data_IF_930488890022
#
_entry.id   IF_930488890022
#
_cell.length_a   1.000
_cell.length_b   1.000
_cell.length_c   1.000
_cell.angle_alpha   90.00
_cell.angle_beta   90.00
_cell.angle_gamma   90.00
#
_symmetry.space_group_name_H-M   'P 1'
#
loop_
_entity.id
_entity.type
_entity.pdbx_description
1 polymer ?
#
# COMPACT_ATOMS: atom_id res chain seq x y z
N UNK A 1 1.47 -14.38 -7.18
CA UNK A 1 1.02 -13.72 -6.45
C UNK A 1 -0.51 -13.87 -7.69
N UNK A 2 -1.62 -13.45 -6.71
CA UNK A 2 -3.17 -13.69 -7.20
C UNK A 2 -2.98 -13.32 -8.37
N UNK A 3 -2.58 -13.74 -9.49
CA UNK A 3 -2.92 -13.50 -10.85
C UNK A 3 -2.48 -12.50 -11.53
N UNK A 4 -1.45 -11.26 -11.02
CA UNK A 4 -1.44 -10.09 -11.38
C UNK A 4 0.48 -10.31 -12.24
N UNK A 5 0.26 -9.68 -12.93
CA UNK A 5 1.19 -9.54 -14.07
C UNK A 5 2.73 -8.84 -13.55
N UNK A 6 4.21 -8.88 -13.31
CA UNK A 6 5.19 -8.74 -13.12
C UNK A 6 5.38 -7.11 -13.10
N UNK A 7 4.61 -6.18 -14.21
CA UNK A 7 4.49 -4.92 -14.68
C UNK A 7 3.11 -4.01 -13.39
N UNK A 8 2.38 -5.17 -13.47
CA UNK A 8 0.96 -4.43 -12.44
C UNK A 8 1.58 -4.62 -11.05
N UNK A 9 2.30 -5.59 -10.40
CA UNK A 9 3.63 -5.80 -9.29
C UNK A 9 3.85 -4.75 -8.66
N UNK A 10 5.03 -4.43 -9.83
CA UNK A 10 5.96 -3.14 -9.63
C UNK A 10 5.08 -2.24 -9.34
N UNK A 11 3.65 -1.56 -10.34
CA UNK A 11 3.26 -1.06 -10.16
C UNK A 11 2.13 -0.31 -8.92
N UNK A 12 1.59 -1.27 -7.90
CA UNK A 12 1.52 -1.73 -6.76
C UNK A 12 2.55 -1.46 -6.04
N UNK A 13 3.66 -1.96 -5.99
CA UNK A 13 4.74 -1.63 -5.22
C UNK A 13 4.98 0.40 -4.81
N UNK A 14 4.76 0.78 -6.28
CA UNK A 14 4.67 2.14 -6.47
C UNK A 14 3.76 3.13 -5.62
N UNK A 15 2.38 2.16 -5.27
CA UNK A 15 1.68 2.83 -4.99
C UNK A 15 0.30 3.69 -5.39
N UNK A 16 0.62 2.73 -7.08
CA UNK A 16 0.16 2.58 -7.80
C UNK A 16 -1.24 1.59 -8.56
N UNK A 17 -2.54 1.21 -8.92
CA UNK A 17 -2.70 0.74 -9.70
C UNK A 17 -3.55 0.77 -11.07
N UNK A 18 -3.01 1.38 -11.85
CA UNK A 18 -3.76 2.32 -13.26
C UNK A 18 -4.93 1.30 -13.70
N UNK A 19 -4.64 0.09 -13.92
CA UNK A 19 -5.16 -1.07 -14.37
C UNK A 19 -6.25 -1.25 -13.73
N UNK A 20 -6.87 -1.18 -12.42
CA UNK A 20 -7.91 -0.99 -11.76
C UNK A 20 -8.48 0.13 -10.75
N UNK A 21 -9.49 0.80 -11.04
CA UNK A 21 -9.83 2.00 -10.63
C UNK A 21 -9.96 1.88 -9.22
N UNK A 22 -10.33 0.76 -8.60
CA UNK A 22 -10.72 0.51 -7.36
C UNK A 22 -9.89 0.49 -6.22
N UNK A 23 -8.86 -0.45 -6.75
CA UNK A 23 -7.15 -0.46 -6.21
C UNK A 23 -6.88 0.61 -6.50
N UNK A 24 -6.44 1.75 -7.71
CA UNK A 24 -5.07 2.56 -7.63
C UNK A 24 -5.92 3.91 -6.75
N UNK A 25 -7.35 3.56 -6.26
CA UNK A 25 -7.69 4.33 -5.18
C UNK A 25 -6.95 3.97 -3.51
N UNK A 26 -7.10 2.59 -3.47
CA UNK A 26 -6.86 2.44 -2.15
C UNK A 26 -5.04 2.47 -2.04
N UNK A 27 -4.40 2.05 -3.46
CA UNK A 27 -2.99 1.97 -3.13
C UNK A 27 -2.20 3.54 -2.50
N UNK A 28 -3.20 4.72 -3.28
CA UNK A 28 -2.71 6.02 -3.36
C UNK A 28 -3.17 6.32 -1.81
N UNK A 29 -4.26 5.95 -1.18
CA UNK A 29 -4.47 6.47 -0.01
C UNK A 29 -3.75 5.52 0.94
N UNK A 30 -3.17 3.98 1.00
CA UNK A 30 -2.27 3.70 1.70
C UNK A 30 -0.89 4.61 1.52
N UNK A 31 -0.46 4.62 0.39
CA UNK A 31 0.56 5.55 0.20
C UNK A 31 0.83 6.70 0.72
N UNK A 32 -0.32 7.54 1.06
CA UNK A 32 -0.46 9.12 1.47
C UNK A 32 -0.72 8.64 3.27
N UNK A 33 -1.32 7.83 3.51
CA UNK A 33 -1.44 7.52 4.87
C UNK A 33 -0.02 7.23 6.13
N UNK A 34 0.60 6.15 5.03
CA UNK A 34 1.88 5.67 5.41
C UNK A 34 2.79 6.99 5.04
N UNK A 35 2.75 7.86 3.91
CA UNK A 35 3.53 9.18 4.14
C UNK A 35 3.52 10.16 5.23
N UNK A 36 2.46 10.33 5.58
CA UNK A 36 1.79 11.44 5.94
C UNK A 36 1.59 10.73 7.89
N UNK A 37 2.17 9.67 8.80
CA UNK A 37 1.43 9.27 9.30
C UNK A 37 0.31 9.10 10.02
N UNK A 38 -0.78 9.28 8.96
CA UNK A 38 -2.16 8.77 9.37
C UNK A 38 -2.54 10.54 9.12
N UNK A 39 -2.32 11.49 9.12
CA UNK A 39 -2.77 12.53 8.36
C UNK A 39 -3.18 12.35 6.55
N UNK A 40 -3.97 11.25 6.49
CA UNK A 40 -4.96 11.33 5.25
C UNK A 40 -5.29 12.71 4.89
N UNK A 41 -4.94 12.69 3.67
CA UNK A 41 -5.57 13.59 2.78
C UNK A 41 -6.63 13.57 2.12
N UNK A 42 -8.08 14.78 2.89
CA UNK A 42 -9.54 14.48 2.74
C UNK A 42 -9.81 13.78 1.52
N UNK A 43 -9.10 14.45 0.55
CA UNK A 43 -9.52 14.18 -1.03
C UNK A 43 -9.55 13.01 -1.47
N UNK A 44 -8.36 11.92 -0.76
CA UNK A 44 -8.23 10.50 -1.51
C UNK A 44 -9.02 9.96 -0.15
N UNK A 45 -9.50 10.37 0.87
CA UNK A 45 -10.46 9.46 1.35
C UNK A 45 -12.00 9.61 0.79
N UNK A 46 -12.22 10.42 0.33
CA UNK A 46 -13.00 10.62 -0.52
C UNK A 46 -13.32 10.04 -2.22
N UNK A 47 -12.20 9.84 -2.67
CA UNK A 47 -11.54 8.98 -3.84
C UNK A 47 -11.76 7.39 -3.05
N UNK A 48 -11.15 7.26 -2.52
CA UNK A 48 -11.54 5.53 -2.13
C UNK A 48 -12.94 5.46 -1.48
N UNK A 49 -13.61 5.58 -0.69
CA UNK A 49 -15.05 5.86 -0.71
C UNK A 49 -15.88 5.62 -1.84
N UNK A 50 -15.84 7.08 -2.80
CA UNK A 50 -16.42 7.23 -4.38
C UNK A 50 -15.93 5.95 -5.09
N UNK A 51 -15.15 4.88 -4.91
CA UNK A 51 -14.44 3.50 -5.91
C UNK A 51 -15.21 3.07 -5.17
N UNK A 52 -15.79 2.91 -3.97
CA UNK A 52 -17.31 1.55 -3.81
C UNK A 52 -16.40 0.45 -2.36
N UNK A 53 -15.48 1.73 -1.72
CA UNK A 53 -14.75 0.97 -0.17
C UNK A 53 -15.68 1.55 0.53
N UNK A 54 -15.91 0.91 1.61
CA UNK A 54 -16.72 1.50 2.90
C UNK A 54 -15.54 1.96 4.09
N UNK A 55 -16.30 2.55 4.70
CA UNK A 55 -15.95 3.01 6.33
C UNK A 55 -15.29 1.69 6.83
N UNK A 56 -15.92 0.11 6.78
CA UNK A 56 -15.16 -0.45 7.12
C UNK A 56 -13.90 -1.23 6.87
N UNK A 57 -13.77 -0.93 5.62
CA UNK A 57 -12.69 -1.34 4.35
C UNK A 57 -11.50 0.02 4.85
N UNK A 58 -11.99 0.83 5.02
CA UNK A 58 -10.97 2.54 5.52
C UNK A 58 -10.39 1.59 7.02
N UNK A 59 -11.26 1.56 7.86
CA UNK A 59 -10.38 0.65 9.18
C UNK A 59 -9.72 -0.78 8.84
N UNK A 60 -10.26 -1.29 8.03
CA UNK A 60 -8.78 -2.26 7.61
C UNK A 60 -7.69 -2.13 6.92
N UNK A 61 -8.02 -0.83 6.28
CA UNK A 61 -6.74 -0.43 5.90
C UNK A 61 -5.74 0.16 6.28
N UNK A 62 -6.42 1.16 7.57
CA UNK A 62 -4.89 1.66 8.64
C UNK A 62 -5.38 0.47 9.61
N UNK A 63 -5.39 -0.64 10.10
CA UNK A 63 -4.96 -1.49 10.33
C UNK A 63 -4.18 -2.22 9.99
N UNK A 64 -4.09 -2.41 8.74
CA UNK A 64 -2.87 -3.62 7.81
C UNK A 64 -1.40 -2.46 7.72
N UNK A 65 -1.95 -1.34 7.55
CA UNK A 65 -0.77 -0.05 7.12
C UNK A 65 0.01 -0.72 8.95
N UNK A 66 -0.47 -0.18 9.76
CA UNK A 66 -0.25 -0.37 11.03
C UNK A 66 0.51 -1.73 11.40
N UNK A 67 0.16 -2.82 11.08
CA UNK A 67 0.61 -3.92 11.15
C UNK A 67 2.03 -4.55 10.01
N UNK A 68 2.01 -3.25 8.87
CA UNK A 68 2.98 -3.43 8.01
C UNK A 68 3.79 -2.48 8.72
N UNK A 69 3.71 -1.24 9.46
CA UNK A 69 4.73 -0.57 9.89
C UNK A 69 5.42 -1.27 10.96
N UNK A 70 4.94 -2.90 12.11
CA UNK A 70 5.16 -2.59 13.01
C UNK A 70 6.15 -3.76 12.41
N UNK A 71 5.89 -4.54 11.83
CA UNK A 71 6.79 -5.67 10.98
C UNK A 71 8.09 -4.76 10.35
N UNK A 72 7.91 -3.85 9.38
CA UNK A 72 9.02 -3.35 8.51
C UNK A 72 10.10 -3.07 10.06
N UNK A 73 9.47 -1.82 10.94
CA UNK A 73 10.47 -1.57 12.28
C UNK A 73 10.72 -2.70 12.80
N UNK A 74 10.52 -4.28 13.08
CA UNK A 74 11.08 -4.82 13.65
C UNK A 74 12.22 -5.46 12.64
N UNK A 75 12.13 -5.62 11.75
CA UNK A 75 13.07 -6.03 10.49
C UNK A 75 14.09 -5.15 9.96
N UNK A 76 14.12 -4.02 10.30
CA UNK A 76 14.86 -3.00 10.37
C UNK A 76 15.78 -2.62 11.75
N UNK A 77 15.18 -2.65 12.73
CA UNK A 77 15.68 -3.05 14.43
C UNK A 77 16.62 -4.26 14.49
N UNK A 78 16.03 -5.20 13.66
CA UNK A 78 16.59 -6.34 14.08
C UNK A 78 17.32 -7.16 13.20
N UNK A 79 17.21 -6.36 12.06
CA UNK A 79 18.05 -6.83 10.61
C UNK A 79 18.49 -8.47 10.42
N UNK A 80 17.35 -9.13 10.34
CA UNK A 80 16.98 -9.98 10.67
C UNK A 80 17.54 -10.79 8.94
N UNK A 81 18.70 -11.67 8.34
CA UNK A 81 18.69 -11.67 6.95
C UNK A 81 17.70 -12.24 5.99
N UNK A 82 17.56 -11.55 4.83
CA UNK A 82 16.35 -12.11 3.98
C UNK A 82 16.78 -12.71 3.12
N UNK A 83 16.14 -13.83 3.18
CA UNK A 83 16.32 -15.60 2.79
C UNK A 83 15.68 -15.63 0.96
N UNK A 84 15.29 -13.99 0.30
CA UNK A 84 14.67 -14.66 -0.59
C UNK A 84 15.96 -13.54 -2.03
N UNK A 85 15.26 -13.80 -3.01
CA UNK A 85 15.85 -12.73 -4.04
C UNK A 85 15.32 -11.33 -3.99
N UNK A 86 16.68 -10.67 -4.47
CA UNK A 86 16.03 -9.09 -4.37
C UNK A 86 15.27 -8.53 -5.03
N UNK A 87 14.28 -7.93 -4.64
CA UNK A 87 13.13 -6.96 -5.41
C UNK A 87 14.02 -6.01 -6.71
N UNK A 88 13.09 -6.56 -8.17
CA UNK A 88 13.68 -5.34 -8.53
C UNK A 88 13.61 -4.01 -8.62
N UNK A 89 14.66 -3.20 -9.25
CA UNK A 89 14.51 -1.87 -8.75
C UNK A 89 13.04 -0.93 -9.24
N UNK A 90 12.52 -0.47 -8.65
CA UNK A 90 11.36 0.47 -8.97
C UNK A 90 11.77 1.34 -10.31
N UNK A 91 11.68 1.64 -11.43
CA UNK A 91 12.11 2.70 -12.37
C UNK A 91 11.16 3.81 -11.97
N UNK A 92 11.62 4.87 -10.91
CA UNK A 92 11.05 5.89 -10.38
C UNK A 92 11.08 6.85 -11.30
#
# INVERSE_FOLDING_TARGET
>A
MHGFSDAQILEVGGGRASFDAKLDALAQLVRNIASERGHADPALVEAFLAAGWTKANLVDTIVAIGDKTVTNYLHATTRVPVDFPAAPNLSV
#
